data_IF_133636274044
#
_entry.id   IF_133636274044
#
_cell.length_a   1.000
_cell.length_b   1.000
_cell.length_c   1.000
_cell.angle_alpha   90.00
_cell.angle_beta   90.00
_cell.angle_gamma   90.00
#
_symmetry.space_group_name_H-M   'P 1'
#
loop_
_entity.id
_entity.type
_entity.pdbx_description
1 polymer ?
#
# COMPACT_ATOMS: atom_id res chain seq x y z
N UNK A 1 20.32 44.14 58.87
CA UNK A 1 20.20 42.12 58.02
C UNK A 1 20.10 42.14 56.72
N UNK A 2 21.10 41.30 56.00
CA UNK A 2 21.33 41.73 54.69
C UNK A 2 20.80 40.04 54.29
N UNK A 3 19.48 40.30 53.83
CA UNK A 3 19.23 38.76 53.24
C UNK A 3 19.50 38.73 52.15
N UNK A 4 20.55 37.62 51.88
CA UNK A 4 20.99 37.39 50.49
C UNK A 4 20.28 36.34 50.28
N UNK A 5 19.04 36.61 48.97
CA UNK A 5 18.81 35.90 48.31
C UNK A 5 19.07 34.59 47.33
N UNK A 6 19.55 33.27 47.70
CA UNK A 6 19.99 32.61 46.49
C UNK A 6 19.73 32.55 44.95
N UNK A 7 20.51 33.88 43.89
CA UNK A 7 19.55 33.64 42.58
C UNK A 7 19.67 31.74 42.12
N UNK A 8 18.61 31.21 42.62
CA UNK A 8 18.45 30.04 41.73
C UNK A 8 18.60 30.24 40.55
N UNK A 9 19.63 29.76 39.56
CA UNK A 9 19.95 29.81 38.07
C UNK A 9 19.13 28.60 38.23
N UNK A 10 17.86 28.43 37.17
CA UNK A 10 16.97 27.39 36.88
C UNK A 10 17.83 27.33 35.73
N UNK A 11 18.59 26.25 34.92
CA UNK A 11 19.47 25.76 34.17
C UNK A 11 17.88 25.32 33.61
N UNK A 12 17.80 25.92 32.64
CA UNK A 12 16.47 24.94 31.99
C UNK A 12 17.12 24.36 30.52
N UNK A 13 17.87 23.35 31.17
CA UNK A 13 18.21 22.29 30.08
C UNK A 13 17.46 22.20 29.04
N UNK A 14 17.69 23.15 28.03
CA UNK A 14 16.53 22.93 26.42
C UNK A 14 17.02 21.67 25.82
N UNK A 15 16.82 20.72 26.44
CA UNK A 15 16.65 19.44 25.79
C UNK A 15 16.28 19.52 24.64
N UNK A 16 17.95 19.19 23.45
CA UNK A 16 17.10 19.31 21.94
C UNK A 16 16.32 18.24 21.96
N UNK A 17 15.00 17.97 21.92
CA UNK A 17 14.78 16.53 21.06
C UNK A 17 15.20 16.40 19.31
N UNK A 18 16.08 15.58 19.88
CA UNK A 18 16.68 15.05 18.42
C UNK A 18 15.59 14.13 17.88
N UNK A 19 14.52 14.46 16.67
CA UNK A 19 13.57 13.94 16.28
C UNK A 19 14.52 13.09 15.40
N UNK A 20 15.45 12.02 16.08
CA UNK A 20 15.61 10.88 14.70
C UNK A 20 14.81 10.67 14.27
N UNK A 21 14.48 10.74 12.55
CA UNK A 21 13.33 10.46 11.86
C UNK A 21 14.18 8.44 11.94
N UNK A 22 13.02 8.20 12.96
CA UNK A 22 13.04 6.62 12.82
C UNK A 22 12.54 6.12 11.70
N UNK A 23 13.16 5.01 11.13
CA UNK A 23 12.61 4.35 9.89
C UNK A 23 11.16 3.64 10.81
N UNK A 24 10.40 4.53 9.77
CA UNK A 24 9.36 3.87 10.16
C UNK A 24 9.12 2.17 9.73
N UNK A 25 8.83 1.02 10.76
CA UNK A 25 8.95 0.36 9.84
C UNK A 25 7.56 -0.24 9.10
N UNK A 26 7.08 -1.60 8.90
CA UNK A 26 6.45 -1.76 7.64
C UNK A 26 5.11 -0.77 7.90
N UNK A 27 4.37 -0.40 7.22
CA UNK A 27 2.97 0.51 6.81
C UNK A 27 2.06 -0.43 6.55
N UNK A 28 0.55 0.03 6.63
CA UNK A 28 -0.20 -0.48 5.93
C UNK A 28 -0.58 0.55 4.77
N UNK A 29 -0.46 -0.04 3.61
CA UNK A 29 -1.05 0.51 2.19
C UNK A 29 -2.59 0.47 2.11
N UNK A 30 -2.97 1.51 1.41
CA UNK A 30 -4.56 1.03 0.88
C UNK A 30 -4.97 1.54 -0.22
N UNK A 31 -4.88 0.83 -1.02
CA UNK A 31 -5.02 1.08 -2.69
C UNK A 31 -6.85 0.65 -3.25
N UNK A 32 -7.01 1.73 -3.71
CA UNK A 32 -8.68 1.22 -4.40
C UNK A 32 -8.26 0.91 -5.67
N UNK A 33 -8.56 -0.23 -6.25
CA UNK A 33 -8.97 -0.07 -8.01
C UNK A 33 -9.69 -1.02 -8.62
N UNK A 34 -10.20 0.27 -9.53
CA UNK A 34 -10.96 0.32 -10.78
C UNK A 34 -10.74 -1.07 -11.60
N UNK A 35 -11.72 -2.04 -12.16
CA UNK A 35 -11.85 -2.60 -13.14
C UNK A 35 -12.14 -2.50 -14.35
N UNK A 36 -12.42 -1.67 -15.07
CA UNK A 36 -13.01 -1.34 -16.24
C UNK A 36 -12.72 -2.20 -17.73
N UNK A 37 -13.89 -2.13 -18.64
CA UNK A 37 -13.36 -2.71 -20.30
C UNK A 37 -11.96 -1.52 -20.84
N UNK A 38 -10.83 -2.25 -21.00
CA UNK A 38 -10.21 -3.41 -20.02
C UNK A 38 -9.28 -2.95 -20.04
N UNK A 39 -9.10 -2.35 -18.98
CA UNK A 39 -7.99 -1.71 -17.29
C UNK A 39 -8.29 -2.03 -16.39
N UNK A 40 -7.18 -1.67 -15.66
CA UNK A 40 -6.96 -1.43 -14.21
C UNK A 40 -6.67 0.09 -14.40
N UNK A 41 -7.19 0.67 -13.31
CA UNK A 41 -7.09 2.19 -12.62
C UNK A 41 -6.63 2.33 -11.13
N UNK A 42 -5.93 2.62 -10.75
CA UNK A 42 -4.62 2.80 -10.94
C UNK A 42 -3.70 1.48 -11.83
N UNK A 43 -3.19 1.27 -12.94
CA UNK A 43 -2.59 0.20 -13.55
C UNK A 43 -1.35 -0.14 -12.66
N UNK A 44 -1.11 0.70 -12.21
CA UNK A 44 0.71 0.73 -11.47
C UNK A 44 0.40 1.25 -9.81
N UNK A 45 1.16 0.33 -8.59
CA UNK A 45 0.85 0.63 -7.46
C UNK A 45 2.25 0.13 -7.17
N UNK A 46 2.46 1.20 -6.07
CA UNK A 46 3.82 0.99 -5.77
C UNK A 46 3.74 1.29 -3.87
N UNK A 47 4.18 -0.17 -3.27
CA UNK A 47 4.91 0.11 -2.06
C UNK A 47 5.84 -0.53 -1.66
N UNK A 48 6.73 -0.86 -0.86
CA UNK A 48 7.79 -0.50 0.39
C UNK A 48 7.43 -2.26 0.48
N UNK A 49 8.91 -3.06 0.46
CA UNK A 49 8.71 -4.19 1.12
C UNK A 49 8.57 -4.21 2.61
N UNK A 50 7.59 -5.58 2.54
CA UNK A 50 7.22 -6.14 3.64
C UNK A 50 5.85 -5.21 4.33
N UNK A 51 5.45 -4.06 3.85
CA UNK A 51 4.01 -3.38 3.81
C UNK A 51 3.26 -4.61 3.77
N UNK A 52 1.92 -4.20 4.68
CA UNK A 52 0.92 -4.76 4.44
C UNK A 52 -0.40 -4.17 3.64
N UNK A 53 -0.51 -4.68 2.68
CA UNK A 53 -1.44 -4.13 1.08
C UNK A 53 -2.94 -4.38 1.16
N UNK A 54 -3.10 -3.57 1.29
CA UNK A 54 -5.12 -4.11 1.36
C UNK A 54 -5.58 -2.78 0.21
N UNK A 55 -6.32 -3.94 -0.57
CA UNK A 55 -7.24 -3.70 -2.07
C UNK A 55 -8.18 -3.91 -1.76
N UNK A 56 -9.06 -2.44 -2.12
CA UNK A 56 -10.63 -3.14 -2.63
C UNK A 56 -10.33 -1.91 -4.13
N UNK A 57 -10.76 -4.09 -4.65
CA UNK A 57 -11.23 -4.14 -6.29
C UNK A 57 -12.42 -4.22 -6.59
N UNK A 58 -13.07 -3.09 -7.88
CA UNK A 58 -14.42 -2.75 -8.14
C UNK A 58 -14.76 -2.93 -9.22
N UNK A 59 -15.47 -3.00 -10.20
CA UNK A 59 -15.69 -2.85 -10.87
C UNK A 59 -17.30 -2.40 -11.83
N UNK A 60 -17.62 -1.49 -12.48
CA UNK A 60 -18.92 -0.45 -12.79
C UNK A 60 -19.58 -1.26 -14.00
N UNK A 61 -18.94 -2.30 -14.68
CA UNK A 61 -19.28 -2.96 -15.72
C UNK A 61 -19.64 -3.94 -16.10
N UNK A 62 -18.41 -5.25 -16.05
CA UNK A 62 -18.59 -6.16 -15.58
C UNK A 62 -18.23 -6.99 -15.31
N UNK A 63 -18.25 -8.51 -14.98
CA UNK A 63 -16.77 -9.15 -14.15
C UNK A 63 -15.95 -8.93 -14.81
N UNK A 64 -14.81 -8.77 -13.78
CA UNK A 64 -13.16 -8.71 -13.92
C UNK A 64 -12.50 -9.80 -13.14
N UNK A 65 -11.06 -10.04 -12.85
CA UNK A 65 -10.37 -10.74 -11.74
C UNK A 65 -9.10 -9.70 -11.96
N UNK A 66 -8.97 -9.94 -10.64
CA UNK A 66 -7.21 -9.38 -10.26
C UNK A 66 -6.38 -10.24 -10.10
N UNK A 67 -4.94 -10.88 -10.43
CA UNK A 67 -4.59 -11.63 -10.28
C UNK A 67 -3.14 -11.68 -10.27
N UNK A 68 -2.43 -11.70 -9.02
CA UNK A 68 -1.00 -11.76 -8.64
C UNK A 68 -0.41 -13.34 -9.04
N UNK A 69 0.55 -13.35 -9.64
CA UNK A 69 1.00 -14.58 -9.12
C UNK A 69 1.67 -15.45 -8.20
N UNK A 70 2.94 -13.94 -7.90
CA UNK A 70 3.96 -14.46 -6.47
C UNK A 70 3.04 -14.32 -5.68
N UNK A 71 2.25 -13.85 -5.45
CA UNK A 71 1.40 -13.84 -4.18
C UNK A 71 0.40 -14.37 -3.85
N UNK A 72 0.01 -15.40 -4.88
CA UNK A 72 -1.21 -16.55 -5.17
C UNK A 72 -2.25 -16.02 -5.05
N UNK A 73 -2.47 -14.56 -5.55
CA UNK A 73 -4.00 -14.18 -5.19
C UNK A 73 -4.99 -13.78 -6.56
N UNK A 74 -6.40 -14.56 -6.54
CA UNK A 74 -7.03 -14.89 -7.41
C UNK A 74 -8.11 -14.13 -7.35
N UNK A 75 -8.81 -12.95 -7.02
CA UNK A 75 -10.27 -12.36 -6.76
C UNK A 75 -10.73 -12.17 -8.44
N UNK A 76 -12.14 -12.63 -7.27
CA UNK A 76 -13.02 -11.75 -9.00
C UNK A 76 -14.16 -11.27 -8.04
N UNK A 77 -14.23 -9.86 -9.67
CA UNK A 77 -15.44 -8.65 -8.35
C UNK A 77 -15.90 -8.65 -9.86
N UNK A 78 -17.54 -8.38 -9.37
CA UNK A 78 -19.09 -8.43 -9.70
C UNK A 78 -19.38 -6.77 -9.70
N UNK A 79 -20.35 -6.47 -10.45
CA UNK A 79 -20.71 -5.08 -10.35
C UNK A 79 -21.41 -4.68 -9.44
N UNK A 80 -21.27 -3.96 -8.96
CA UNK A 80 -21.94 -3.12 -7.35
C UNK A 80 -21.29 -4.47 -6.16
N UNK A 81 -20.36 -5.30 -5.89
CA UNK A 81 -19.86 -6.22 -5.13
C UNK A 81 -18.67 -5.95 -4.85
N UNK A 82 -18.21 -5.11 -4.67
CA UNK A 82 -16.52 -5.00 -4.63
C UNK A 82 -15.87 -5.83 -3.51
N UNK A 83 -14.57 -6.44 -3.75
CA UNK A 83 -13.73 -7.03 -2.92
C UNK A 83 -12.33 -6.85 -2.34
N UNK A 84 -12.28 -6.94 -1.49
CA UNK A 84 -11.11 -6.23 -0.09
C UNK A 84 -10.38 -7.51 0.10
N UNK A 85 -8.98 -7.51 -0.18
CA UNK A 85 -7.97 -8.34 0.56
C UNK A 85 -6.66 -7.98 0.70
N UNK A 86 -6.08 -8.54 1.45
CA UNK A 86 -4.94 -8.08 1.99
C UNK A 86 -3.68 -9.21 1.92
N UNK A 87 -2.49 -8.59 1.71
CA UNK A 87 -1.10 -9.39 1.54
C UNK A 87 -0.20 -8.50 2.16
N UNK A 88 0.83 -9.14 2.15
CA UNK A 88 2.16 -8.86 3.15
C UNK A 88 2.79 -8.76 1.21
N UNK A 89 3.49 -7.65 1.55
CA UNK A 89 4.72 -7.20 0.23
C UNK A 89 6.32 -7.39 0.57
N UNK A 90 6.26 -9.01 0.89
CA UNK A 90 7.57 -9.82 1.04
C UNK A 90 8.77 -10.15 0.51
N UNK A 91 8.52 -9.72 -0.59
CA UNK A 91 9.56 -9.86 -1.76
C UNK A 91 9.36 -8.32 -2.49
N UNK A 92 10.88 -7.64 -2.74
CA UNK A 92 10.76 -6.64 -3.11
C UNK A 92 10.94 -6.85 -4.79
N UNK A 93 10.54 -5.97 -5.64
CA UNK A 93 10.72 -6.48 -7.18
C UNK A 93 9.59 -5.72 -8.02
N UNK A 94 9.32 -5.97 -9.16
CA UNK A 94 8.34 -5.99 -9.94
C UNK A 94 7.09 -6.88 -10.53
N UNK A 95 6.15 -6.93 -9.96
CA UNK A 95 4.87 -8.01 -10.20
C UNK A 95 3.92 -7.70 -11.02
N UNK A 96 3.77 -8.55 -12.51
CA UNK A 96 2.43 -8.29 -13.10
C UNK A 96 1.33 -8.57 -12.29
N UNK A 97 0.08 -7.48 -12.26
CA UNK A 97 -1.29 -8.38 -12.12
C UNK A 97 -1.98 -8.25 -13.62
N UNK A 98 -2.61 -9.39 -13.69
CA UNK A 98 -4.12 -9.11 -14.74
C UNK A 98 -5.17 -9.67 -14.76
N UNK A 99 -5.99 -9.72 -15.50
CA UNK A 99 -7.50 -10.46 -15.28
C UNK A 99 -7.00 -11.74 -16.18
N UNK A 100 -7.80 -13.07 -15.50
CA UNK A 100 -7.57 -14.09 -15.58
C UNK A 100 -9.08 -15.15 -15.91
N UNK A 101 -10.15 -13.69 -16.21
CA UNK A 101 -11.07 -14.95 -16.71
C UNK A 101 -11.36 -15.20 -18.25
N UNK A 102 -11.88 -16.25 -18.32
CA UNK A 102 -11.84 -17.08 -19.78
C UNK A 102 -13.20 -16.84 -20.54
N UNK A 103 -14.00 -15.88 -20.24
CA UNK A 103 -15.22 -16.10 -21.09
C UNK A 103 -15.14 -14.97 -21.49
N UNK A 104 -14.31 -13.18 -21.39
CA UNK A 104 -14.01 -12.38 -21.93
C UNK A 104 -13.02 -11.60 -22.48
N UNK A 105 -12.44 -11.86 -24.28
CA UNK A 105 -11.57 -11.50 -24.95
C UNK A 105 -10.43 -10.05 -24.04
N UNK A 106 -10.94 -9.12 -23.70
CA UNK A 106 -10.64 -8.34 -23.11
C UNK A 106 -9.62 -8.08 -21.80
N UNK A 107 -10.65 -9.38 -21.01
CA UNK A 107 -10.31 -9.54 -19.78
C UNK A 107 -8.05 -9.74 -19.81
N UNK A 108 -7.96 -10.78 -20.90
CA UNK A 108 -6.39 -11.01 -21.41
C UNK A 108 -5.50 -9.72 -21.59
N UNK A 109 -6.29 -8.88 -22.19
CA UNK A 109 -5.25 -7.20 -22.22
C UNK A 109 -5.02 -6.59 -20.88
N UNK A 110 -6.18 -6.62 -19.81
CA UNK A 110 -5.82 -6.23 -18.38
C UNK A 110 -4.56 -6.37 -17.83
N UNK A 111 -3.95 -5.61 -17.67
CA UNK A 111 -2.44 -5.56 -17.10
C UNK A 111 -1.93 -4.64 -16.16
N UNK A 112 -1.38 -4.72 -15.16
CA UNK A 112 -1.13 -3.83 -14.10
C UNK A 112 0.02 -4.38 -13.43
N UNK A 113 0.77 -3.65 -12.95
CA UNK A 113 2.10 -3.49 -12.16
C UNK A 113 2.01 -3.45 -10.75
N UNK A 114 2.77 -4.41 -10.03
CA UNK A 114 2.39 -3.93 -8.51
C UNK A 114 4.07 -4.07 -8.25
N UNK A 115 4.76 -2.56 -7.87
CA UNK A 115 6.61 -2.52 -7.40
C UNK A 115 6.66 -2.60 -5.57
N UNK A 116 7.04 -3.01 -5.70
CA UNK A 116 7.82 -3.22 -4.00
C UNK A 116 9.07 -2.96 -4.21
N UNK A 117 9.22 -1.97 -3.57
CA UNK A 117 10.58 -1.05 -3.63
C UNK A 117 11.59 -1.58 -2.37
N UNK A 118 12.58 -2.38 -2.66
CA UNK A 118 13.48 -2.94 -1.75
C UNK A 118 13.29 -1.84 0.30
N UNK A 119 13.38 -2.73 1.36
CA UNK A 119 13.87 -1.63 2.04
C UNK A 119 15.18 -1.80 2.51
N UNK A 120 16.01 -0.87 2.97
CA UNK A 120 17.44 -0.67 2.97
C UNK A 120 17.75 -1.37 4.67
#
# INVERSE_FOLDING_TARGET
MRFRIPHLFLALAAGTAVLTAQDQGPTSKLFSIGAHRYAFEPARIEVNEDDLVKIELQTSDIAHSLTIDEYRIAKRVGPGQPVTFEFRADRAGTFPFYCNLRGEEGCRQMRGLLVVKPRK
#
